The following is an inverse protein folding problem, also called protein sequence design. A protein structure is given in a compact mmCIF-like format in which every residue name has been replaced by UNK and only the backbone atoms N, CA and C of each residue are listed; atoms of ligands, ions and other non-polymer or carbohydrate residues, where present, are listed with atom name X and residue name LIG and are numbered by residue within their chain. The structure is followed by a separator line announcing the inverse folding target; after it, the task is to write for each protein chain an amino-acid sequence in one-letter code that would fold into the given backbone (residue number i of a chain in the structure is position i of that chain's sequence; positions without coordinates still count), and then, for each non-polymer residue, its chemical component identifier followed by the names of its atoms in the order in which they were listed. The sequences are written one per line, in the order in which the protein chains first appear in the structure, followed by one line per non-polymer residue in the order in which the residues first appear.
data_IF_298947287177
#
_entry.id   IF_298947287177
#
_cell.length_a   1.000
_cell.length_b   1.000
_cell.length_c   1.000
_cell.angle_alpha   90.00
_cell.angle_beta   90.00
_cell.angle_gamma   90.00
#
_symmetry.space_group_name_H-M   'P 1'
#
loop_
_entity.id
_entity.type
_entity.pdbx_description
1 polymer ?
#
# COMPACT_ATOMS: atom_id res chain seq x y z
N UNK A 1 -15.42 23.78 19.90
CA UNK A 1 -17.08 22.95 19.19
C UNK A 1 -17.89 23.79 19.99
N UNK A 2 -18.99 24.02 19.32
CA UNK A 2 -20.40 24.54 19.83
C UNK A 2 -21.40 23.23 20.06
N UNK A 3 -22.14 23.30 21.06
CA UNK A 3 -22.74 22.11 22.19
C UNK A 3 -24.17 22.75 22.64
N UNK A 4 -25.17 21.45 21.96
CA UNK A 4 -26.58 22.43 22.06
C UNK A 4 -26.63 21.92 23.96
N UNK A 5 -27.05 22.76 24.60
CA UNK A 5 -27.64 22.42 26.02
C UNK A 5 -28.94 22.01 26.50
N UNK A 6 -29.01 21.04 27.43
CA UNK A 6 -31.18 20.24 27.32
C UNK A 6 -31.09 22.04 28.46
N UNK A 7 -32.50 22.16 27.66
CA UNK A 7 -33.46 22.61 28.36
C UNK A 7 -33.52 22.96 29.66
N UNK A 8 -32.60 23.78 30.14
CA UNK A 8 -33.12 24.19 31.49
C UNK A 8 -32.77 25.84 31.75
N UNK A 9 -33.85 26.11 33.14
CA UNK A 9 -33.97 27.90 33.44
C UNK A 9 -32.37 27.99 33.49
N UNK A 10 -32.19 29.41 32.83
CA UNK A 10 -31.03 29.88 32.87
C UNK A 10 -30.18 29.76 31.84
N UNK A 11 -30.32 28.29 31.30
CA UNK A 11 -29.14 27.73 30.46
C UNK A 11 -29.75 28.44 29.02
N UNK A 12 -28.35 28.91 27.73
CA UNK A 12 -28.64 29.02 26.98
C UNK A 12 -29.32 27.66 26.04
N UNK A 13 -29.30 28.17 24.73
CA UNK A 13 -30.26 27.15 23.81
C UNK A 13 -28.17 26.13 23.66
N UNK A 14 -27.42 26.78 23.41
CA UNK A 14 -25.88 26.32 22.62
C UNK A 14 -24.87 26.69 23.99
N UNK A 15 -23.88 26.03 24.06
CA UNK A 15 -22.53 26.43 24.99
C UNK A 15 -21.11 26.26 23.97
N UNK A 16 -20.61 26.95 23.98
CA UNK A 16 -19.24 26.67 23.48
C UNK A 16 -18.80 25.40 24.61
N UNK A 17 -17.66 24.52 23.97
CA UNK A 17 -17.09 23.41 24.52
C UNK A 17 -16.06 23.21 24.15
N UNK A 18 -14.55 23.56 25.30
CA UNK A 18 -13.68 22.88 24.85
C UNK A 18 -12.93 21.82 25.41
N UNK A 19 -12.71 20.53 24.60
CA UNK A 19 -12.28 19.50 24.82
C UNK A 19 -10.80 18.97 24.37
N UNK A 20 -10.08 18.63 25.65
CA UNK A 20 -8.92 18.27 25.59
C UNK A 20 -8.79 16.68 25.76
N UNK A 21 -8.05 15.85 24.68
CA UNK A 21 -7.94 14.21 24.60
C UNK A 21 -6.92 13.75 25.11
N UNK A 22 -6.38 13.01 26.33
CA UNK A 22 -5.43 11.62 26.20
C UNK A 22 -5.24 10.83 26.08
N UNK A 23 -4.63 10.29 25.22
CA UNK A 23 -4.88 8.89 24.87
C UNK A 23 -3.36 8.07 25.88
N UNK A 24 -3.09 7.03 25.98
CA UNK A 24 -2.22 6.63 26.83
C UNK A 24 -2.39 5.14 26.68
N UNK A 25 -1.46 3.79 26.42
CA UNK A 25 -1.24 2.82 26.76
C UNK A 25 -0.62 2.54 28.17
N UNK A 26 -1.34 1.74 29.16
CA UNK A 26 -0.52 1.08 30.28
C UNK A 26 -1.25 -0.15 30.67
N UNK A 27 -0.33 -0.81 31.49
CA UNK A 27 -0.51 -2.40 31.48
C UNK A 27 -1.27 -2.11 33.58
N UNK A 28 -1.98 -3.22 33.44
CA UNK A 28 -2.70 -3.58 34.76
C UNK A 28 -1.52 -4.58 35.65
N UNK A 29 -1.74 -4.78 36.74
CA UNK A 29 -1.11 -5.58 37.81
C UNK A 29 -0.88 -7.37 37.09
N UNK A 30 -1.45 -7.43 36.39
CA UNK A 30 -1.45 -8.18 35.36
C UNK A 30 -1.16 -8.76 34.19
N UNK A 31 -0.58 -7.37 34.16
CA UNK A 31 0.70 -7.42 32.42
C UNK A 31 -0.22 -7.26 31.33
N UNK A 32 -1.98 -6.80 31.33
CA UNK A 32 -2.33 -6.72 30.40
C UNK A 32 -2.04 -5.49 30.02
N UNK A 33 -2.43 -5.43 28.29
CA UNK A 33 -2.60 -4.02 27.97
C UNK A 33 -4.04 -3.15 28.29
N UNK A 34 -3.53 -2.17 29.00
CA UNK A 34 -4.94 -1.02 28.79
C UNK A 34 -5.05 -0.04 28.08
N UNK A 35 -5.76 -0.02 26.96
CA UNK A 35 -5.85 1.73 26.46
C UNK A 35 -6.74 2.45 26.90
N UNK A 36 -6.30 3.69 27.16
CA UNK A 36 -6.61 4.89 28.15
C UNK A 36 -7.27 6.04 27.38
N UNK A 37 -8.46 6.15 27.08
CA UNK A 37 -8.47 7.54 26.89
C UNK A 37 -9.14 8.40 27.87
N UNK A 38 -8.88 9.55 27.80
CA UNK A 38 -9.34 10.83 28.88
C UNK A 38 -9.66 11.81 28.19
N UNK A 39 -10.36 12.58 28.68
CA UNK A 39 -11.46 13.69 28.24
C UNK A 39 -11.27 14.64 29.20
N UNK A 40 -10.89 15.83 29.11
CA UNK A 40 -11.59 17.00 29.61
C UNK A 40 -12.00 17.76 29.28
N UNK A 41 -13.77 18.87 29.45
CA UNK A 41 -14.43 19.31 29.27
C UNK A 41 -14.86 20.55 29.70
N UNK A 42 -14.51 21.63 29.34
CA UNK A 42 -15.07 23.09 29.89
C UNK A 42 -16.72 23.24 28.75
N UNK A 43 -17.33 23.86 29.59
CA UNK A 43 -18.52 24.54 29.25
C UNK A 43 -18.29 25.98 29.27
N UNK A 44 -17.79 27.30 28.21
CA UNK A 44 -17.93 28.40 28.42
C UNK A 44 -19.75 29.17 28.47
N UNK A 45 -20.52 29.17 28.42
CA UNK A 45 -21.64 29.64 28.24
C UNK A 45 -22.90 29.11 28.86
N UNK A 46 -22.50 28.04 30.18
CA UNK A 46 -23.87 27.90 30.66
C UNK A 46 -23.42 28.17 32.30
N UNK A 47 -24.22 28.75 33.51
CA UNK A 47 -24.45 29.29 34.17
C UNK A 47 -23.40 28.33 35.24
N UNK A 48 -22.55 28.96 35.70
CA UNK A 48 -21.41 28.25 36.69
C UNK A 48 -20.15 27.68 35.61
N UNK A 49 -20.22 27.87 34.16
CA UNK A 49 -18.90 26.92 33.70
C UNK A 49 -17.88 27.36 33.54
N UNK A 50 -17.76 28.24 34.48
CA UNK A 50 -16.11 28.70 34.86
C UNK A 50 -15.85 28.14 36.16
N UNK A 51 -16.63 27.41 36.90
CA UNK A 51 -16.39 26.68 38.52
C UNK A 51 -16.14 25.39 38.13
N UNK A 52 -16.33 24.91 37.32
CA UNK A 52 -16.34 22.84 36.91
C UNK A 52 -15.96 22.66 35.30
N UNK A 53 -15.00 21.81 35.48
CA UNK A 53 -14.89 20.81 34.32
C UNK A 53 -14.98 19.36 34.59
N UNK A 54 -15.72 18.54 33.07
CA UNK A 54 -15.60 17.19 33.70
C UNK A 54 -14.90 16.33 33.06
N UNK A 55 -14.20 15.65 34.08
CA UNK A 55 -13.06 15.09 33.28
C UNK A 55 -14.18 13.47 32.78
N UNK A 56 -13.42 12.71 31.88
CA UNK A 56 -14.16 11.41 31.08
C UNK A 56 -12.78 10.50 30.96
N UNK A 57 -12.79 9.12 31.72
CA UNK A 57 -11.88 8.08 31.48
C UNK A 57 -12.66 6.97 30.87
N UNK A 58 -12.17 6.28 29.26
CA UNK A 58 -12.77 5.31 29.18
C UNK A 58 -11.29 4.47 29.18
N UNK A 59 -11.45 3.24 29.76
CA UNK A 59 -10.35 2.26 30.00
C UNK A 59 -10.73 0.98 28.96
N UNK A 60 -10.10 0.32 28.29
CA UNK A 60 -10.83 -0.57 27.13
C UNK A 60 -9.25 -1.14 27.79
N UNK A 61 -9.63 -3.15 28.37
CA UNK A 61 -8.93 -3.97 28.75
C UNK A 61 -9.81 -5.34 27.74
N UNK A 62 -8.99 -5.99 27.16
CA UNK A 62 -8.78 -7.64 26.27
C UNK A 62 -9.12 -8.26 27.38
N UNK A 63 -10.37 -8.72 27.34
CA UNK A 63 -10.91 -10.02 28.25
C UNK A 63 -11.68 -10.81 27.51
N UNK A 64 -10.95 -12.17 27.50
CA UNK A 64 -11.41 -13.02 26.22
C UNK A 64 -11.05 -13.11 24.74
N UNK A 65 -12.33 -13.22 24.23
CA UNK A 65 -12.51 -12.59 22.44
C UNK A 65 -12.88 -11.75 22.75
N UNK A 66 -13.14 -10.58 23.92
CA UNK A 66 -13.96 -9.20 23.72
C UNK A 66 -13.10 -8.20 24.28
N UNK A 67 -13.45 -7.00 24.83
CA UNK A 67 -12.62 -5.99 25.23
C UNK A 67 -13.74 -5.55 26.20
N UNK A 68 -13.70 -5.37 27.16
CA UNK A 68 -14.00 -4.58 28.66
C UNK A 68 -13.92 -3.54 28.17
N UNK A 69 -15.06 -2.47 28.15
CA UNK A 69 -14.76 -0.91 28.23
C UNK A 69 -15.59 -0.39 29.57
N UNK A 70 -14.80 0.36 30.35
CA UNK A 70 -15.32 0.74 31.42
C UNK A 70 -15.27 2.60 31.32
N UNK A 71 -16.24 2.56 31.19
CA UNK A 71 -16.38 4.55 31.46
C UNK A 71 -16.43 4.89 32.75
N UNK A 72 -15.48 5.99 33.37
CA UNK A 72 -15.83 6.77 34.21
C UNK A 72 -15.66 8.24 34.16
N UNK A 73 -15.87 8.58 35.24
CA UNK A 73 -16.02 10.41 34.88
C UNK A 73 -16.11 11.05 36.16
N UNK A 74 -15.50 12.40 36.27
CA UNK A 74 -15.77 13.04 36.98
C UNK A 74 -16.22 14.75 36.99
N UNK A 75 -16.81 15.59 37.99
CA UNK A 75 -16.94 16.93 38.04
C UNK A 75 -16.10 17.63 38.92
N UNK A 76 -15.13 18.12 38.61
CA UNK A 76 -13.90 18.64 39.44
C UNK A 76 -14.43 20.70 39.12
N UNK A 77 -14.65 20.54 40.80
CA UNK A 77 -15.09 21.91 40.88
C UNK A 77 -14.01 22.98 41.39
N UNK A 78 -13.83 23.67 40.75
CA UNK A 78 -12.73 24.42 40.91
C UNK A 78 -12.76 25.97 41.49
N UNK A 79 -14.14 26.39 41.68
CA UNK A 79 -15.04 27.35 42.75
C UNK A 79 -16.19 27.08 42.95
N UNK A 80 -16.43 27.36 44.80
CA UNK A 80 -17.79 27.27 45.21
C UNK A 80 -19.07 28.01 44.18
N UNK A 81 -19.49 26.98 44.46
CA UNK A 81 -21.21 27.09 43.85
C UNK A 81 -22.57 26.39 44.72
N UNK A 82 -22.86 27.39 45.03
CA UNK A 82 -24.45 26.67 45.39
C UNK A 82 -25.08 25.73 44.96
N UNK A 83 -25.22 25.33 43.93
CA UNK A 83 -25.29 24.73 42.70
C UNK A 83 -25.25 23.59 42.04
N UNK A 84 -24.28 23.18 43.43
CA UNK A 84 -23.11 21.55 43.27
C UNK A 84 -23.94 20.41 42.77
N UNK A 85 -24.39 20.23 43.83
CA UNK A 85 -25.16 19.66 43.94
C UNK A 85 -26.42 18.88 42.88
N UNK A 86 -27.11 19.85 42.11
CA UNK A 86 -27.92 20.06 40.76
C UNK A 86 -26.86 19.49 39.62
N UNK A 87 -25.63 20.32 39.40
CA UNK A 87 -24.92 20.32 38.31
C UNK A 87 -24.37 18.85 38.11
N UNK A 88 -24.10 17.94 39.11
CA UNK A 88 -23.48 17.14 39.76
C UNK A 88 -24.60 16.13 39.32
N UNK A 89 -25.61 16.14 39.93
CA UNK A 89 -26.93 15.31 39.60
C UNK A 89 -27.03 15.29 37.66
N UNK A 90 -27.41 16.64 37.14
CA UNK A 90 -27.43 16.84 35.94
C UNK A 90 -26.41 15.96 35.10
N UNK A 91 -25.14 16.63 35.54
CA UNK A 91 -24.05 15.52 34.59
C UNK A 91 -23.88 14.17 34.53
N UNK A 92 -24.35 13.42 35.84
CA UNK A 92 -24.19 12.06 36.50
C UNK A 92 -25.58 11.50 35.36
N UNK A 93 -26.47 12.52 35.03
CA UNK A 93 -27.50 11.72 33.92
C UNK A 93 -27.67 12.05 32.34
N UNK A 94 -26.84 12.72 32.46
CA UNK A 94 -26.24 12.49 30.89
C UNK A 94 -24.96 11.91 30.47
N UNK A 95 -24.24 11.49 31.52
CA UNK A 95 -23.06 10.70 31.01
C UNK A 95 -23.66 9.39 31.09
N UNK A 96 -24.95 9.08 32.15
CA UNK A 96 -25.45 7.98 31.73
C UNK A 96 -25.92 7.53 30.17
N UNK A 97 -26.90 8.45 29.99
CA UNK A 97 -27.62 8.36 28.55
C UNK A 97 -26.05 8.08 27.42
N UNK A 98 -25.16 9.11 27.41
CA UNK A 98 -23.87 9.31 26.54
C UNK A 98 -23.47 7.56 26.76
N UNK A 99 -23.13 7.17 27.96
CA UNK A 99 -22.62 5.71 27.68
C UNK A 99 -23.60 4.62 27.22
N UNK A 100 -24.88 4.46 27.25
CA UNK A 100 -25.63 3.37 26.64
C UNK A 100 -25.12 3.75 25.43
N UNK A 101 -25.19 4.79 24.55
CA UNK A 101 -25.26 5.29 23.30
C UNK A 101 -23.85 4.91 22.80
N UNK A 102 -22.71 5.20 23.67
CA UNK A 102 -21.42 4.85 23.43
C UNK A 102 -21.34 3.15 23.03
N UNK A 103 -21.70 2.54 23.88
CA UNK A 103 -21.78 0.98 24.16
C UNK A 103 -23.05 0.56 22.84
N UNK A 104 -23.93 0.93 22.25
CA UNK A 104 -24.97 0.44 21.41
C UNK A 104 -23.98 0.76 19.65
N UNK A 105 -23.18 1.77 19.99
CA UNK A 105 -22.04 2.28 18.66
C UNK A 105 -20.98 0.83 18.50
N UNK A 106 -20.11 0.97 19.81
CA UNK A 106 -19.44 0.05 19.78
C UNK A 106 -19.71 -1.65 19.72
N UNK A 107 -20.94 -2.27 19.67
CA UNK A 107 -21.46 -2.94 19.68
C UNK A 107 -21.85 -3.12 18.26
N UNK A 108 -22.49 -1.94 17.46
CA UNK A 108 -22.61 -2.19 15.98
C UNK A 108 -21.47 -2.20 15.24
N UNK A 109 -20.11 -1.79 15.31
CA UNK A 109 -18.77 -1.68 15.31
C UNK A 109 -18.02 -3.28 15.20
N UNK A 110 -18.79 -4.00 16.36
CA UNK A 110 -18.27 -5.28 16.89
C UNK A 110 -19.19 -6.11 15.85
N UNK A 111 -19.91 -5.60 15.37
CA UNK A 111 -20.85 -6.50 14.92
C UNK A 111 -20.88 -6.55 13.16
N UNK A 112 -20.46 -5.63 12.70
CA UNK A 112 -19.69 -5.29 11.40
C UNK A 112 -18.15 -5.53 10.95
N UNK A 113 -18.08 -5.82 12.07
CA UNK A 113 -16.61 -6.32 12.42
C UNK A 113 -16.09 -8.08 12.79
N UNK A 114 -17.52 -8.29 12.68
CA UNK A 114 -17.62 -10.16 12.98
C UNK A 114 -17.27 -10.38 11.50
N UNK A 115 -16.11 -11.27 11.90
CA UNK A 115 -15.48 -12.31 10.54
C UNK A 115 -17.15 -12.35 9.39
N UNK A 116 -17.02 -11.94 8.68
CA UNK A 116 -17.75 -12.41 7.66
C UNK A 116 -17.34 -14.09 6.85
N UNK A 117 -17.80 -15.04 7.49
CA UNK A 117 -18.09 -16.04 7.47
C UNK A 117 -17.59 -17.08 6.71
N UNK A 118 -15.88 -16.18 5.92
CA UNK A 118 -15.91 -17.22 4.60
C UNK A 118 -15.36 -18.56 4.77
N UNK A 119 -16.24 -19.10 4.07
CA UNK A 119 -16.91 -20.63 4.69
C UNK A 119 -15.41 -21.90 4.65
N UNK A 120 -15.57 -22.21 5.82
CA UNK A 120 -14.69 -23.24 6.53
C UNK A 120 -13.40 -23.42 5.51
N UNK A 121 -12.35 -23.77 5.62
CA UNK A 121 -11.50 -24.36 4.23
C UNK A 121 -11.96 -25.58 4.65
N UNK A 122 -12.27 -25.96 3.32
CA UNK A 122 -11.95 -27.90 2.90
C UNK A 122 -11.02 -28.43 3.79
N UNK A 123 -11.21 -29.51 4.06
CA UNK A 123 -10.01 -30.14 4.44
C UNK A 123 -9.33 -30.64 4.11
N UNK A 124 -8.15 -30.56 3.19
CA UNK A 124 -7.04 -30.91 2.53
C UNK A 124 -6.11 -32.34 3.30
N UNK A 125 -7.01 -33.44 3.08
CA UNK A 125 -6.34 -34.54 3.47
C UNK A 125 -5.42 -34.67 2.33
N UNK A 126 -3.90 -35.20 3.03
CA UNK A 126 -3.13 -35.89 2.14
C UNK A 126 -3.38 -37.18 1.26
N UNK A 127 -3.28 -37.31 -0.31
CA UNK A 127 -3.52 -38.77 -0.53
C UNK A 127 -2.57 -39.46 -0.61
N UNK A 128 -2.56 -40.54 0.20
CA UNK A 128 -1.09 -41.36 -0.21
C UNK A 128 -0.61 -42.18 -1.64
N UNK A 129 0.75 -41.77 -1.91
CA UNK A 129 1.48 -42.37 -2.91
C UNK A 129 1.35 -43.78 -3.67
N UNK A 130 1.02 -43.68 -4.47
CA UNK A 130 0.52 -45.33 -5.33
C UNK A 130 2.07 -45.35 -5.87
N UNK A 131 2.77 -46.31 -5.26
CA UNK A 131 3.71 -46.32 -6.24
C UNK A 131 3.12 -47.04 -7.70
N UNK A 132 4.20 -46.86 -9.08
CA UNK A 132 3.73 -47.20 -10.09
C UNK A 132 5.30 -47.71 -10.75
N UNK A 133 5.81 -49.12 -10.89
CA UNK A 133 7.06 -49.13 -11.01
C UNK A 133 6.59 -49.38 -12.92
N UNK A 134 8.11 -49.14 -13.45
CA UNK A 134 7.92 -49.21 -15.02
C UNK A 134 8.95 -48.51 -15.50
N UNK A 135 10.36 -49.00 -15.37
CA UNK A 135 10.55 -50.27 -16.63
C UNK A 135 11.29 -49.32 -17.70
N UNK A 136 12.63 -49.89 -18.47
CA UNK A 136 13.29 -49.10 -19.68
C UNK A 136 14.03 -47.96 -19.19
N UNK A 137 15.42 -47.64 -19.13
CA UNK A 137 16.12 -48.46 -19.87
C UNK A 137 17.72 -47.92 -19.91
N UNK A 138 18.67 -49.01 -20.13
CA UNK A 138 20.02 -48.75 -19.90
C UNK A 138 20.30 -47.90 -20.88
N UNK A 139 21.49 -47.27 -20.87
CA UNK A 139 22.36 -46.84 -21.73
C UNK A 139 23.96 -46.24 -20.51
N UNK A 140 24.54 -47.60 -20.50
CA UNK A 140 26.06 -47.07 -19.76
C UNK A 140 26.92 -45.56 -20.43
N UNK A 141 27.68 -45.12 -19.70
CA UNK A 141 28.80 -44.09 -19.75
C UNK A 141 29.89 -43.67 -18.95
N UNK A 142 30.98 -44.83 -18.91
CA UNK A 142 32.09 -44.70 -17.77
C UNK A 142 33.12 -43.84 -18.17
N UNK A 143 33.30 -42.95 -16.99
CA UNK A 143 34.67 -42.02 -17.04
C UNK A 143 34.97 -41.66 -15.21
N UNK A 144 35.95 -42.60 -14.92
CA UNK A 144 36.58 -42.36 -13.75
C UNK A 144 37.11 -41.44 -13.47
N UNK A 145 37.43 -40.62 -12.72
CA UNK A 145 38.78 -39.58 -12.60
C UNK A 145 39.41 -39.52 -11.07
N UNK A 146 40.28 -40.10 -10.38
CA UNK A 146 41.08 -40.51 -9.57
C UNK A 146 41.06 -39.30 -8.53
N UNK A 147 41.32 -38.66 -6.91
CA UNK A 147 42.87 -38.31 -6.23
C UNK A 147 42.39 -36.66 -5.90
N UNK A 148 42.38 -36.68 -4.63
CA UNK A 148 42.83 -35.62 -3.97
C UNK A 148 44.25 -35.57 -3.85
N UNK A 149 44.78 -34.20 -2.72
CA UNK A 149 45.29 -34.71 -1.74
C UNK A 149 44.51 -33.77 -0.49
N UNK A 150 44.26 -34.12 0.41
CA UNK A 150 44.42 -33.86 1.62
C UNK A 150 45.55 -32.96 1.94
N UNK A 151 46.15 -31.46 3.21
CA UNK A 151 47.03 -30.99 3.43
C UNK A 151 46.61 -30.72 4.77
N UNK A 152 47.08 -31.25 5.86
CA UNK A 152 47.23 -30.81 7.43
C UNK A 152 47.84 -29.89 7.67
N UNK A 153 47.58 -29.05 8.78
CA UNK A 153 47.89 -27.96 9.10
C UNK A 153 47.69 -27.36 10.67
N UNK A 154 48.39 -28.47 11.48
CA UNK A 154 48.02 -28.13 12.78
C UNK A 154 49.54 -27.38 13.11
N UNK A 155 48.73 -26.02 13.74
CA UNK A 155 49.95 -25.38 14.48
C UNK A 155 48.95 -24.57 16.05
N UNK A 156 49.75 -25.00 17.10
CA UNK A 156 49.06 -24.79 18.70
C UNK A 156 49.48 -23.73 18.87
N UNK A 157 48.53 -22.80 19.59
CA UNK A 157 49.23 -21.90 21.09
C UNK A 157 48.38 -21.92 22.21
N UNK A 158 48.73 -22.30 23.23
CA UNK A 158 48.81 -22.30 24.63
C UNK A 158 48.55 -20.98 25.28
N UNK A 159 47.43 -20.97 26.47
CA UNK A 159 47.75 -20.08 27.71
C UNK A 159 46.70 -19.15 28.43
N UNK A 160 46.69 -20.42 29.15
CA UNK A 160 46.00 -20.56 31.00
C UNK A 160 45.40 -19.34 31.17
N UNK A 161 44.82 -19.17 31.77
CA UNK A 161 44.59 -18.95 33.63
C UNK A 161 43.73 -17.81 33.80
N UNK A 162 42.12 -18.56 34.51
CA UNK A 162 41.94 -18.22 36.39
C UNK A 162 40.35 -17.23 36.47
N UNK A 163 39.42 -17.55 37.10
CA UNK A 163 39.86 -17.64 38.26
C UNK A 163 38.74 -16.23 38.87
N UNK A 164 37.19 -16.40 39.17
CA UNK A 164 36.41 -16.44 40.27
C UNK A 164 35.70 -15.03 40.45
N UNK A 165 34.77 -15.25 40.61
CA UNK A 165 33.80 -14.52 41.80
C UNK A 165 32.36 -13.77 41.12
N UNK A 166 31.33 -14.44 42.02
CA UNK A 166 30.37 -13.70 41.79
C UNK A 166 29.64 -12.39 41.85
N UNK A 167 28.79 -12.12 41.40
CA UNK A 167 27.54 -11.57 41.84
C UNK A 167 26.08 -11.18 40.89
N UNK A 168 25.31 -10.92 41.84
CA UNK A 168 24.33 -10.57 40.72
C UNK A 168 24.38 -9.20 40.06
N UNK A 169 22.78 -8.48 39.52
CA UNK A 169 22.03 -8.15 39.27
C UNK A 169 22.25 -7.40 38.11
N UNK A 170 20.65 -7.63 37.19
CA UNK A 170 20.11 -6.62 36.17
C UNK A 170 20.99 -6.12 34.66
N UNK A 171 19.79 -6.81 33.68
CA UNK A 171 19.74 -6.03 32.53
C UNK A 171 19.18 -6.73 31.50
N UNK A 172 17.75 -6.81 31.61
CA UNK A 172 17.17 -7.36 30.16
C UNK A 172 17.22 -6.10 29.48
N UNK A 173 17.65 -6.16 28.18
CA UNK A 173 17.40 -5.40 26.98
C UNK A 173 15.69 -5.03 26.76
N UNK A 174 15.53 -4.05 27.44
CA UNK A 174 14.15 -2.82 26.58
C UNK A 174 14.49 -2.72 25.18
N UNK A 175 14.11 -3.69 24.11
CA UNK A 175 14.55 -2.71 22.96
C UNK A 175 13.28 -4.17 22.04
N UNK A 176 12.21 -3.81 22.10
CA UNK A 176 11.28 -3.23 20.56
C UNK A 176 10.04 -3.15 20.90
N UNK A 177 9.34 -1.83 21.41
CA UNK A 177 8.69 -1.08 20.75
C UNK A 177 8.10 -1.34 19.58
N UNK A 178 6.87 -2.00 19.18
CA UNK A 178 6.02 -2.24 17.58
C UNK A 178 4.43 -2.30 17.82
N UNK A 179 3.51 -0.96 17.86
CA UNK A 179 2.47 -1.42 16.69
C UNK A 179 1.26 -2.46 17.28
N UNK A 180 0.70 -1.70 18.19
CA UNK A 180 -0.95 -1.61 18.83
C UNK A 180 -1.63 -1.32 19.02
N UNK A 181 -1.83 0.33 18.16
CA UNK A 181 -2.73 1.34 18.27
C UNK A 181 -3.23 1.88 16.92
N UNK A 182 -4.10 1.40 16.57
CA UNK A 182 -5.15 2.37 15.96
C UNK A 182 -6.95 1.84 15.58
N UNK A 183 -7.78 2.42 16.56
CA UNK A 183 -9.29 2.18 16.86
C UNK A 183 -9.69 3.24 17.75
N UNK A 184 -9.34 4.59 17.21
CA UNK A 184 -10.29 5.75 17.37
C UNK A 184 -9.96 6.71 16.14
N UNK A 185 -10.89 6.93 16.31
CA UNK A 185 -11.44 8.11 15.44
C UNK A 185 -13.06 8.44 15.33
N UNK A 186 -13.92 8.94 17.03
CA UNK A 186 -15.20 9.03 16.84
C UNK A 186 -15.69 9.53 17.94
N UNK A 187 -15.18 9.69 19.11
CA UNK A 187 -15.77 10.11 20.36
C UNK A 187 -16.20 11.67 20.52
N UNK A 188 -15.59 12.62 19.46
CA UNK A 188 -15.85 13.98 19.42
C UNK A 188 -16.96 14.32 18.68
N UNK A 189 -17.70 13.38 17.65
CA UNK A 189 -19.01 12.88 17.00
C UNK A 189 -20.04 12.52 17.90
N UNK A 190 -20.07 12.21 18.90
CA UNK A 190 -21.45 10.71 19.42
C UNK A 190 -22.03 11.12 20.74
N UNK A 191 -21.96 12.52 20.94
CA UNK A 191 -22.65 13.06 22.02
C UNK A 191 -24.34 13.24 21.65
N UNK A 192 -24.84 12.76 20.78
CA UNK A 192 -25.89 13.31 20.65
C UNK A 192 -26.89 12.99 20.72
N UNK A 193 -27.98 14.42 20.71
CA UNK A 193 -29.49 14.93 20.63
C UNK A 193 -30.37 14.25 20.13
N UNK A 194 -31.33 13.52 20.61
CA UNK A 194 -32.30 12.83 19.88
C UNK A 194 -34.06 13.38 20.36
N UNK A 195 -34.55 14.16 19.38
CA UNK A 195 -35.52 13.68 18.25
C UNK A 195 -35.78 14.08 17.44
N UNK A 196 -35.43 15.93 17.54
CA UNK A 196 -35.61 16.25 16.18
C UNK A 196 -34.81 16.42 15.34
N UNK A 197 -33.74 16.13 16.00
CA UNK A 197 -32.59 16.31 14.57
C UNK A 197 -32.34 15.13 13.97
N UNK A 198 -32.59 13.85 14.06
CA UNK A 198 -32.49 12.73 13.22
C UNK A 198 -33.38 12.73 11.48
N UNK A 199 -34.09 13.75 11.41
CA UNK A 199 -35.05 14.18 10.21
C UNK A 199 -33.97 14.93 9.48
N UNK A 200 -33.73 15.93 9.94
CA UNK A 200 -32.46 16.90 9.46
C UNK A 200 -31.30 17.42 8.96
N UNK A 201 -30.76 16.20 10.35
CA UNK A 201 -29.40 15.79 10.63
C UNK A 201 -28.97 15.04 9.54
N UNK A 202 -29.90 13.96 9.09
CA UNK A 202 -29.97 12.84 8.19
C UNK A 202 -30.25 13.43 6.92
N UNK A 203 -30.99 14.61 6.42
CA UNK A 203 -30.22 15.31 5.25
C UNK A 203 -29.55 15.97 4.97
N UNK A 204 -29.31 16.75 5.99
CA UNK A 204 -27.98 18.07 6.17
C UNK A 204 -26.46 17.02 5.86
N UNK A 205 -26.34 16.12 6.46
CA UNK A 205 -25.17 15.43 6.66
C UNK A 205 -24.91 14.83 5.44
N UNK A 206 -26.13 14.10 4.44
CA UNK A 206 -25.90 14.12 3.62
C UNK A 206 -25.64 15.38 2.07
N UNK A 207 -25.77 16.50 2.65
CA UNK A 207 -25.74 17.18 2.16
C UNK A 207 -24.38 17.91 2.08
N UNK A 208 -23.66 17.64 3.49
CA UNK A 208 -22.26 18.46 3.93
C UNK A 208 -21.25 17.27 3.83
N UNK A 209 -21.78 16.05 4.49
CA UNK A 209 -20.52 14.94 4.03
C UNK A 209 -20.64 14.04 2.41
N UNK A 210 -21.43 14.77 1.84
CA UNK A 210 -21.22 14.69 0.36
C UNK A 210 -20.37 15.65 -0.15
N UNK A 211 -19.22 15.35 0.40
CA UNK A 211 -17.47 15.66 -0.15
C UNK A 211 -18.40 14.36 -1.58
N UNK A 212 -18.67 15.12 -2.70
CA UNK A 212 -19.02 14.38 -3.51
C UNK A 212 -18.23 13.27 -3.83
N UNK A 213 -18.73 12.15 -3.81
CA UNK A 213 -17.97 10.62 -4.12
C UNK A 213 -17.82 11.24 -5.88
N UNK A 214 -16.45 11.72 -5.99
CA UNK A 214 -16.07 12.01 -6.78
C UNK A 214 -15.65 10.63 -7.88
N UNK A 215 -16.50 10.41 -8.65
CA UNK A 215 -16.44 8.95 -9.14
C UNK A 215 -14.77 9.26 -9.89
N UNK A 216 -14.04 8.63 -9.74
CA UNK A 216 -13.20 8.52 -10.29
C UNK A 216 -13.09 7.60 -11.69
N UNK A 217 -12.93 8.34 -12.37
CA UNK A 217 -13.36 7.13 -13.98
C UNK A 217 -12.05 6.44 -14.19
N UNK A 218 -11.47 5.48 -14.27
CA UNK A 218 -10.53 4.70 -15.13
C UNK A 218 -10.17 4.56 -16.41
N UNK A 219 -9.42 4.89 -16.98
CA UNK A 219 -9.73 4.45 -18.38
C UNK A 219 -8.79 3.90 -18.90
N UNK A 220 -8.46 2.25 -19.58
CA UNK A 220 -7.73 1.81 -19.71
C UNK A 220 -7.73 1.10 -21.17
N UNK A 221 -6.73 1.57 -22.25
CA UNK A 221 -6.77 1.29 -23.45
C UNK A 221 -6.34 -0.49 -23.51
N UNK A 222 -7.23 -1.36 -24.95
CA UNK A 222 -6.90 -2.62 -24.88
C UNK A 222 -6.03 -2.72 -25.93
N UNK A 223 -5.09 -3.19 -26.32
CA UNK A 223 -4.55 -3.44 -27.89
C UNK A 223 -3.94 -4.69 -27.98
N UNK A 224 -4.04 -5.06 -29.25
CA UNK A 224 -4.15 -6.66 -29.99
C UNK A 224 -3.53 -6.05 -31.75
N UNK A 225 -2.49 -7.09 -31.69
CA UNK A 225 -2.18 -7.10 -32.96
C UNK A 225 -2.36 -8.34 -33.72
N UNK A 226 -2.78 -8.42 -35.10
CA UNK A 226 -2.65 -9.81 -35.67
C UNK A 226 -0.35 -10.08 -35.97
N UNK A 227 -0.73 -11.82 -36.34
CA UNK A 227 0.01 -12.14 -36.37
C UNK A 227 0.42 -11.73 -38.31
N UNK A 228 0.01 -11.82 -38.61
CA UNK A 228 0.27 -11.30 -40.28
C UNK A 228 -1.33 -10.42 -40.69
N UNK A 229 -1.35 -9.81 -41.90
CA UNK A 229 -2.65 -9.21 -42.33
C UNK A 229 -3.59 -10.32 -43.25
N UNK A 230 -3.07 -11.63 -43.08
CA UNK A 230 -4.11 -12.65 -43.98
C UNK A 230 -4.72 -13.26 -42.16
N UNK A 231 -4.23 -13.31 -41.20
CA UNK A 231 -4.44 -14.11 -39.79
C UNK A 231 -5.81 -13.35 -39.13
N UNK A 232 -6.71 -14.29 -39.04
CA UNK A 232 -7.78 -13.67 -37.95
C UNK A 232 -7.54 -13.83 -36.70
N UNK A 233 -6.22 -13.74 -36.00
CA UNK A 233 -5.70 -13.87 -34.75
C UNK A 233 -5.42 -12.68 -34.52
N UNK A 234 -5.84 -12.13 -32.96
CA UNK A 234 -5.54 -11.00 -32.23
C UNK A 234 -4.68 -11.33 -30.86
N UNK A 235 -4.08 -10.92 -30.91
CA UNK A 235 -2.77 -10.86 -29.18
C UNK A 235 -2.22 -10.38 -28.51
N UNK A 236 -2.12 -9.93 -27.71
CA UNK A 236 -1.21 -9.31 -27.00
C UNK A 236 -0.11 -9.05 -28.11
N UNK A 237 0.65 -7.02 -28.46
CA UNK A 237 1.50 -6.97 -29.03
C UNK A 237 2.60 -7.73 -29.12
N UNK A 238 3.33 -7.94 -29.90
CA UNK A 238 4.70 -9.05 -28.97
C UNK A 238 5.70 -8.80 -30.77
N UNK A 239 5.66 -7.24 -31.69
CA UNK A 239 6.92 -7.35 -32.16
C UNK A 239 7.55 -6.48 -31.51
N UNK A 240 8.94 -6.77 -31.27
CA UNK A 240 10.14 -6.36 -31.26
C UNK A 240 10.25 -4.18 -30.60
N UNK A 241 9.43 -3.99 -32.20
CA UNK A 241 9.74 -2.57 -32.23
C UNK A 241 7.90 -1.80 -31.79
N UNK A 242 7.17 -2.45 -31.00
CA UNK A 242 6.11 -2.21 -30.20
C UNK A 242 6.78 -1.39 -28.96
N UNK A 243 7.91 -1.75 -28.38
CA UNK A 243 8.06 -0.72 -27.40
C UNK A 243 7.31 -0.98 -25.84
N UNK A 244 6.57 0.01 -25.69
CA UNK A 244 6.24 -0.20 -24.51
C UNK A 244 4.50 -0.95 -24.70
N UNK A 245 4.44 -1.08 -26.01
CA UNK A 245 2.70 -1.44 -26.76
C UNK A 245 2.54 -2.89 -26.36
N UNK A 246 3.96 -3.68 -26.19
CA UNK A 246 3.63 -4.83 -26.22
C UNK A 246 2.64 -5.70 -24.81
N UNK A 247 2.74 -4.45 -24.05
CA UNK A 247 1.56 -4.97 -22.68
C UNK A 247 0.07 -4.49 -23.37
N UNK A 248 -0.82 -5.84 -23.23
CA UNK A 248 -2.07 -5.41 -23.68
C UNK A 248 -2.97 -4.28 -23.34
N UNK A 249 -2.48 -4.01 -22.18
CA UNK A 249 -3.10 -3.05 -21.30
C UNK A 249 -2.33 -2.00 -21.40
N UNK A 250 -3.02 -0.50 -21.51
CA UNK A 250 -1.94 0.58 -21.90
C UNK A 250 -2.86 2.00 -21.75
N UNK A 251 -1.91 2.89 -20.86
CA UNK A 251 -2.84 4.33 -20.63
C UNK A 251 -3.07 4.86 -21.75
N UNK A 252 -3.62 6.25 -21.95
CA UNK A 252 -3.81 6.68 -23.34
C UNK A 252 -2.79 6.67 -23.94
N UNK A 253 -1.36 7.19 -23.41
CA UNK A 253 -0.17 7.35 -24.29
C UNK A 253 0.35 6.27 -24.55
N UNK A 254 -0.07 4.65 -24.55
CA UNK A 254 0.32 3.49 -24.57
C UNK A 254 1.66 3.02 -24.26
N UNK A 255 1.59 3.71 -22.74
CA UNK A 255 2.34 2.83 -21.77
C UNK A 255 1.76 2.34 -20.75
N UNK A 256 2.45 0.84 -20.21
CA UNK A 256 1.59 0.22 -19.60
C UNK A 256 1.20 1.06 -18.37
N UNK A 257 -0.33 0.17 -18.13
CA UNK A 257 -0.73 1.43 -17.22
C UNK A 257 -0.24 1.01 -15.83
N UNK A 258 -0.24 2.11 -15.02
CA UNK A 258 -0.20 2.38 -13.73
C UNK A 258 -0.54 0.89 -12.61
N UNK A 259 -1.58 0.55 -12.87
CA UNK A 259 -2.22 0.14 -11.63
C UNK A 259 -2.30 -1.48 -11.76
N UNK A 260 -1.14 -2.14 -13.51
CA UNK A 260 -1.45 -3.24 -13.93
C UNK A 260 -0.16 -4.18 -12.31
N UNK A 261 -0.56 -4.37 -12.04
CA UNK A 261 0.28 -5.46 -10.91
C UNK A 261 1.15 -6.44 -11.42
N UNK A 262 0.66 -7.21 -11.95
CA UNK A 262 0.57 -8.46 -12.63
C UNK A 262 1.69 -8.47 -13.62
N UNK A 263 2.59 -9.65 -13.68
CA UNK A 263 3.66 -9.73 -14.54
C UNK A 263 2.72 -9.99 -16.43
N UNK A 264 3.10 -9.66 -17.11
CA UNK A 264 2.74 -9.37 -18.43
C UNK A 264 1.87 -10.79 -19.38
N UNK A 265 2.58 -11.88 -18.52
CA UNK A 265 2.24 -12.83 -19.10
C UNK A 265 0.80 -13.43 -19.08
N UNK A 266 0.65 -13.42 -17.67
CA UNK A 266 -0.86 -13.52 -17.10
C UNK A 266 -2.10 -12.15 -17.41
N UNK A 267 -1.34 -11.04 -17.39
CA UNK A 267 -2.14 -9.93 -18.12
C UNK A 267 -2.94 -10.10 -19.49
N UNK A 268 -1.89 -10.68 -20.21
CA UNK A 268 -2.23 -11.01 -21.76
C UNK A 268 -3.32 -11.51 -22.20
N UNK A 269 -4.26 -12.43 -20.66
CA UNK A 269 -4.98 -13.34 -21.30
C UNK A 269 -6.50 -13.22 -20.72
N UNK A 270 -6.49 -12.18 -20.21
CA UNK A 270 -7.73 -11.36 -19.17
C UNK A 270 -8.41 -10.78 -20.16
N UNK A 271 -9.78 -11.45 -19.50
CA UNK A 271 -10.99 -10.61 -20.19
C UNK A 271 -11.23 -9.43 -20.18
N UNK A 272 -11.47 -8.76 -19.21
CA UNK A 272 -11.65 -7.50 -18.79
C UNK A 272 -10.02 -7.02 -18.53
N UNK A 273 -9.74 -5.60 -18.24
CA UNK A 273 -8.66 -5.24 -17.45
C UNK A 273 -8.43 -5.86 -15.84
N UNK A 274 -7.28 -6.17 -16.18
CA UNK A 274 -6.64 -7.12 -14.92
C UNK A 274 -6.15 -5.46 -14.09
N UNK A 275 -6.73 -4.70 -13.56
CA UNK A 275 -5.90 -3.68 -13.22
C UNK A 275 -6.36 -3.34 -11.19
N UNK A 276 -5.54 -3.59 -10.83
CA UNK A 276 -5.65 -3.02 -9.55
C UNK A 276 -6.02 -1.82 -8.60
N UNK A 277 -7.23 -1.25 -8.52
CA UNK A 277 -7.24 0.12 -8.16
C UNK A 277 -6.22 0.73 -7.20
N UNK A 278 -5.79 1.48 -6.77
CA UNK A 278 -5.26 2.43 -5.30
C UNK A 278 -6.38 1.56 -4.52
N UNK A 279 -6.10 0.88 -3.05
CA UNK A 279 -6.97 0.50 -2.11
C UNK A 279 -8.29 1.40 -1.45
N UNK A 280 -7.74 2.76 -1.69
CA UNK A 280 -8.88 3.64 -0.90
C UNK A 280 -10.04 3.78 -2.28
N UNK A 281 -9.92 3.09 -3.21
CA UNK A 281 -11.16 2.85 -4.44
C UNK A 281 -11.35 1.41 -4.43
N UNK A 282 -13.07 1.28 -5.05
CA UNK A 282 -13.79 0.17 -5.40
C UNK A 282 -14.38 0.45 -6.35
N UNK A 283 -14.17 -0.08 -7.00
CA UNK A 283 -14.84 -0.45 -8.29
C UNK A 283 -16.35 -0.14 -8.12
N UNK A 284 -17.08 0.32 -8.56
CA UNK A 284 -18.23 1.67 -8.88
C UNK A 284 -18.94 0.33 -10.47
N UNK A 285 -18.97 -0.51 -10.08
CA UNK A 285 -19.91 -1.49 -11.72
C UNK A 285 -19.26 -1.82 -12.28
N UNK A 286 -19.49 -2.26 -13.37
CA UNK A 286 -18.93 -3.22 -14.75
C UNK A 286 -18.09 -2.56 -15.29
N UNK A 287 -16.60 -2.77 -15.77
CA UNK A 287 -16.01 -2.74 -16.78
C UNK A 287 -17.07 -2.42 -17.96
N UNK A 288 -16.64 -1.09 -18.78
CA UNK A 288 -17.59 -1.08 -19.97
C UNK A 288 -17.04 -0.66 -21.02
N UNK A 289 -17.12 -1.25 -22.43
CA UNK A 289 -16.41 -0.67 -23.72
C UNK A 289 -17.15 0.87 -24.17
N UNK A 290 -16.32 2.03 -24.35
CA UNK A 290 -16.97 3.12 -24.42
C UNK A 290 -16.13 3.47 -26.03
N UNK A 291 -16.58 3.58 -26.89
CA UNK A 291 -15.97 3.97 -28.07
C UNK A 291 -15.34 5.49 -28.24
N UNK A 292 -14.76 5.61 -28.70
CA UNK A 292 -13.45 7.19 -28.56
C UNK A 292 -13.47 7.23 -30.78
N UNK A 293 -14.48 7.15 -31.27
CA UNK A 293 -14.33 7.40 -32.36
C UNK A 293 -15.22 6.44 -32.90
N UNK A 294 -14.67 5.58 -34.59
CA UNK A 294 -15.36 5.25 -35.49
C UNK A 294 -15.05 3.57 -34.99
N UNK A 295 -15.51 2.68 -34.43
CA UNK A 295 -16.06 1.45 -33.51
C UNK A 295 -16.61 0.70 -34.73
N UNK A 296 -16.12 -0.79 -34.13
CA UNK A 296 -16.80 -1.88 -34.67
C UNK A 296 -18.15 -2.08 -33.59
N UNK A 297 -18.89 -2.96 -33.71
CA UNK A 297 -19.93 -3.18 -32.96
C UNK A 297 -19.83 -4.21 -31.31
N UNK A 298 -18.53 -4.36 -31.66
CA UNK A 298 -17.70 -4.70 -30.05
C UNK A 298 -16.82 -3.67 -29.75
N UNK A 299 -16.78 -2.21 -30.19
CA UNK A 299 -16.41 -0.96 -29.90
C UNK A 299 -14.33 -1.13 -30.35
N UNK A 300 -14.03 -2.16 -31.01
CA UNK A 300 -12.66 -2.44 -31.65
C UNK A 300 -12.35 -1.10 -32.77
N UNK A 301 -11.50 -0.36 -32.45
CA UNK A 301 -11.14 0.65 -34.04
C UNK A 301 -9.45 0.08 -34.31
N UNK A 302 -9.28 0.09 -35.43
CA UNK A 302 -8.48 -0.65 -36.61
C UNK A 302 -7.53 0.43 -37.05
N UNK A 303 -6.39 0.17 -37.28
CA UNK A 303 -5.23 0.55 -38.12
C UNK A 303 -4.66 -0.56 -38.41
N UNK A 304 -3.44 0.07 -39.47
CA UNK A 304 -2.30 -0.20 -40.06
C UNK A 304 -1.03 -0.68 -38.54
N UNK A 305 -1.15 0.28 -37.81
CA UNK A 305 -0.25 0.76 -36.92
C UNK A 305 -0.56 1.23 -35.41
N UNK A 306 -0.38 1.42 -34.23
CA UNK A 306 -0.35 2.02 -33.05
C UNK A 306 -0.27 3.24 -33.12
N UNK A 307 -1.27 4.18 -33.87
CA UNK A 307 -1.04 5.25 -34.31
C UNK A 307 -1.14 6.47 -32.98
N UNK A 308 -1.16 7.43 -32.56
CA UNK A 308 -1.50 8.08 -31.32
C UNK A 308 -2.84 9.07 -31.68
N UNK A 309 -2.68 9.53 -33.01
CA UNK A 309 -3.88 10.02 -33.55
C UNK A 309 -5.12 9.72 -33.92
N UNK A 310 -6.36 10.18 -33.36
CA UNK A 310 -7.43 8.97 -33.29
C UNK A 310 -8.06 9.22 -34.82
N UNK A 311 -7.89 10.11 -35.74
CA UNK A 311 -8.36 10.10 -37.33
C UNK A 311 -6.89 8.92 -37.98
N UNK A 312 -6.13 8.23 -37.31
CA UNK A 312 -5.93 6.90 -38.19
C UNK A 312 -6.43 5.66 -38.00
N UNK A 313 -7.82 5.77 -36.88
CA UNK A 313 -8.53 4.71 -36.40
C UNK A 313 -9.82 5.03 -37.05
N UNK A 314 -10.00 3.25 -37.52
CA UNK A 314 -11.78 3.30 -38.28
C UNK A 314 -12.05 2.13 -37.85
N UNK A 315 -13.46 1.58 -38.45
CA UNK A 315 -13.91 0.89 -37.72
C UNK A 315 -14.12 -0.63 -38.49
N UNK A 316 -12.95 -0.42 -39.54
CA UNK A 316 -13.40 -1.75 -40.73
C UNK A 316 -11.62 -2.56 -40.33
N UNK A 317 -12.17 -3.64 -40.26
CA UNK A 317 -10.69 -5.13 -39.84
C UNK A 317 -9.82 -4.70 -40.53
N UNK A 318 -10.57 -4.86 -42.06
CA UNK A 318 -9.93 -5.85 -43.35
C UNK A 318 -8.38 -5.06 -43.98
N UNK A 319 -8.01 -3.92 -43.62
CA UNK A 319 -6.56 -3.61 -43.46
C UNK A 319 -5.90 -3.47 -42.54
N UNK A 320 -6.81 -3.64 -41.27
CA UNK A 320 -5.84 -3.79 -39.61
C UNK A 320 -4.92 -4.48 -39.29
N UNK A 321 -3.96 -4.40 -38.86
CA UNK A 321 -2.63 -4.70 -38.36
C UNK A 321 -2.62 -4.64 -36.86
N UNK A 322 -3.29 -3.73 -36.56
CA UNK A 322 -3.51 -2.98 -35.19
C UNK A 322 -5.06 -2.77 -34.68
N UNK A 323 -5.29 -3.23 -33.71
CA UNK A 323 -6.67 -3.11 -33.08
C UNK A 323 -6.57 -2.32 -31.91
N UNK A 324 -7.04 -1.61 -31.02
CA UNK A 324 -7.40 -0.89 -29.85
C UNK A 324 -9.06 -0.45 -29.64
N UNK A 325 -9.27 -1.02 -27.88
CA UNK A 325 -10.79 -0.45 -27.55
C UNK A 325 -10.30 0.17 -26.28
N UNK A 326 -11.09 1.08 -25.58
CA UNK A 326 -11.21 2.02 -24.47
C UNK A 326 -12.38 1.19 -23.10
N UNK A 327 -11.61 0.84 -22.89
CA UNK A 327 -12.61 0.44 -21.23
C UNK A 327 -12.51 1.77 -20.12
N UNK A 328 -13.92 2.03 -19.67
CA UNK A 328 -13.72 2.48 -18.47
C UNK A 328 -14.50 1.85 -17.09
N UNK A 329 -14.08 2.07 -15.90
CA UNK A 329 -14.81 1.99 -14.69
C UNK A 329 -14.80 2.74 -13.83
N UNK A 330 -16.00 3.24 -13.08
CA UNK A 330 -15.61 4.09 -11.96
C UNK A 330 -15.92 3.54 -10.48
N UNK A 331 -14.86 4.57 -10.03
CA UNK A 331 -14.23 4.08 -8.82
C UNK A 331 -14.61 5.03 -7.65
N UNK A 332 -15.42 4.30 -6.26
CA UNK A 332 -15.48 5.19 -5.41
C UNK A 332 -14.82 5.52 -4.30
N UNK A 333 -14.27 6.13 -3.78
CA UNK A 333 -13.51 6.16 -2.49
C UNK A 333 -13.91 5.50 -1.42
N UNK A 334 -13.41 4.35 -0.84
CA UNK A 334 -13.69 3.83 0.48
C UNK A 334 -13.24 5.11 1.47
N UNK A 335 -14.44 5.13 2.32
CA UNK A 335 -14.38 6.33 3.39
C UNK A 335 -13.13 6.02 4.64
N UNK A 336 -12.70 4.38 4.85
CA UNK A 336 -11.49 4.33 5.96
C UNK A 336 -10.99 3.39 5.22
N UNK A 337 -9.19 3.44 4.95
CA UNK A 337 -9.18 2.14 4.56
C UNK A 337 -8.69 1.92 6.27
N UNK A 338 -8.67 1.13 7.20
CA UNK A 338 -8.35 0.41 8.40
C UNK A 338 -6.67 0.26 8.48
N UNK A 339 -5.58 0.03 7.13
CA UNK A 339 -4.28 0.36 7.64
C UNK A 339 -3.81 1.00 6.12
N UNK A 340 -2.74 1.65 6.00
CA UNK A 340 -2.06 2.32 5.06
C UNK A 340 -1.93 1.39 4.16
N UNK A 341 -1.91 1.39 2.87
CA UNK A 341 -1.17 0.02 1.93
C UNK A 341 0.40 0.83 2.25
N UNK A 342 1.30 -0.13 1.75
CA UNK A 342 3.14 -0.63 1.38
C UNK A 342 2.80 -0.85 0.22
N UNK A 343 3.43 -0.07 -0.53
CA UNK A 343 3.83 -0.55 -2.02
C UNK A 343 5.49 -0.72 -1.97
N UNK A 344 5.62 -1.46 -1.76
CA UNK A 344 7.57 -1.57 -2.17
C UNK A 344 8.36 -1.84 -3.49
N UNK A 345 8.25 -0.57 -4.31
CA UNK A 345 8.65 -0.07 -5.68
C UNK A 345 10.41 -0.48 -5.31
N UNK A 346 11.20 -1.25 -6.56
CA UNK A 346 12.14 -1.47 -6.79
C UNK A 346 12.78 -0.79 -8.17
N UNK A 347 13.70 -0.40 -8.21
CA UNK A 347 14.71 0.09 -9.57
C UNK A 347 15.77 -0.70 -9.50
N UNK A 348 16.38 -0.67 -11.08
CA UNK A 348 17.89 -0.74 -11.37
C UNK A 348 18.75 0.46 -11.56
N UNK A 349 19.40 1.15 -11.02
CA UNK A 349 20.73 1.65 -11.54
C UNK A 349 21.33 0.87 -12.05
N UNK A 350 21.58 1.65 -13.36
CA UNK A 350 22.44 0.95 -14.17
C UNK A 350 23.71 1.77 -14.62
N UNK A 351 24.68 1.48 -14.73
CA UNK A 351 25.62 2.87 -15.40
C UNK A 351 26.98 1.37 -16.05
N UNK A 352 27.34 1.82 -16.89
CA UNK A 352 28.79 1.62 -17.57
C UNK A 352 30.01 2.14 -18.21
N UNK A 353 31.31 1.55 -18.00
CA UNK A 353 32.17 2.22 -18.71
C UNK A 353 32.50 2.28 -20.22
N UNK A 354 33.11 3.06 -20.42
CA UNK A 354 32.80 3.79 -22.33
C UNK A 354 34.41 2.49 -22.43
N UNK A 355 35.01 1.89 -21.84
CA UNK A 355 35.98 1.02 -22.30
C UNK A 355 36.36 -0.13 -21.04
N UNK A 356 36.52 -1.36 -21.31
CA UNK A 356 36.98 -2.23 -19.88
C UNK A 356 37.73 -1.70 -19.36
N UNK A 357 38.50 -1.06 -19.73
CA UNK A 357 39.96 -0.33 -18.83
C UNK A 357 39.63 0.90 -17.95
N UNK A 358 38.72 1.58 -18.78
CA UNK A 358 38.49 2.48 -17.24
C UNK A 358 37.57 2.85 -16.37
N UNK A 359 37.91 3.30 -15.31
CA UNK A 359 37.48 3.01 -13.75
C UNK A 359 36.39 3.69 -13.54
N UNK A 360 36.07 4.97 -14.22
CA UNK A 360 35.30 5.65 -14.29
C UNK A 360 33.50 5.34 -14.81
N UNK A 361 32.55 4.75 -14.12
CA UNK A 361 31.07 4.03 -13.95
C UNK A 361 30.51 5.41 -14.76
N UNK A 362 29.84 5.36 -15.86
CA UNK A 362 28.60 6.43 -16.15
C UNK A 362 27.24 5.84 -16.47
N UNK A 363 26.02 6.70 -16.39
CA UNK A 363 24.87 6.37 -16.78
C UNK A 363 25.03 6.15 -18.08
N UNK A 364 24.02 5.08 -18.86
CA UNK A 364 24.35 4.50 -20.02
C UNK A 364 23.95 5.26 -21.13
N UNK A 365 24.94 5.68 -22.00
CA UNK A 365 25.02 6.67 -23.35
C UNK A 365 25.43 6.29 -24.38
N UNK A 366 26.02 5.22 -25.10
CA UNK A 366 26.65 4.77 -26.14
C UNK A 366 25.38 5.26 -26.98
N UNK A 367 25.71 6.11 -28.22
CA UNK A 367 25.35 5.99 -29.53
C UNK A 367 24.56 4.99 -29.89
N UNK A 368 24.81 4.02 -29.99
CA UNK A 368 24.77 2.25 -30.30
C UNK A 368 23.79 2.13 -29.06
N UNK A 369 23.64 2.27 -28.15
CA UNK A 369 22.93 1.46 -27.01
C UNK A 369 21.04 1.68 -27.43
N UNK A 370 20.22 0.41 -27.31
CA UNK A 370 18.98 0.60 -27.92
C UNK A 370 18.68 1.81 -26.94
N UNK A 371 17.53 2.12 -27.50
CA UNK A 371 16.95 3.42 -26.80
C UNK A 371 16.06 3.16 -25.36
N UNK A 372 15.91 1.62 -24.78
CA UNK A 372 15.87 1.81 -24.06
C UNK A 372 16.92 1.39 -22.55
N UNK A 373 18.36 0.67 -23.15
CA UNK A 373 19.46 0.72 -22.46
C UNK A 373 19.97 2.19 -21.61
N UNK A 374 19.30 3.28 -22.95
CA UNK A 374 19.96 4.76 -22.52
C UNK A 374 19.50 5.34 -20.90
N UNK A 375 18.86 4.29 -20.24
CA UNK A 375 18.14 5.28 -19.24
C UNK A 375 19.00 4.35 -17.74
N UNK A 376 19.47 5.49 -16.94
CA UNK A 376 20.23 4.67 -15.39
C UNK A 376 19.34 4.82 -14.57
N UNK A 377 17.93 4.96 -14.82
CA UNK A 377 16.80 4.01 -13.86
C UNK A 377 15.89 3.39 -14.40
N UNK A 378 15.61 2.42 -14.26
CA UNK A 378 14.87 1.59 -14.94
C UNK A 378 13.84 0.11 -14.09
N UNK A 379 12.84 -0.08 -14.15
CA UNK A 379 11.87 -1.35 -13.64
C UNK A 379 12.95 -2.59 -13.33
N UNK A 380 12.33 -3.42 -12.67
CA UNK A 380 12.59 -4.93 -12.68
C UNK A 380 12.30 -5.75 -14.59
N UNK A 381 11.91 -5.19 -14.89
CA UNK A 381 12.01 -5.34 -16.25
C UNK A 381 12.76 -4.51 -17.77
N UNK A 382 13.68 -3.52 -16.84
CA UNK A 382 14.71 -2.38 -17.66
C UNK A 382 13.90 -1.98 -18.70
N UNK A 383 12.53 -1.74 -18.28
CA UNK A 383 11.44 -0.71 -18.71
C UNK A 383 11.89 0.82 -17.86
N UNK A 384 10.74 1.61 -18.32
CA UNK A 384 10.89 3.20 -17.66
C UNK A 384 9.74 2.91 -16.86
N UNK A 385 10.03 3.40 -15.77
CA UNK A 385 9.17 3.08 -14.42
C UNK A 385 7.25 3.84 -14.63
N UNK A 386 6.64 3.56 -14.75
CA UNK A 386 5.01 4.45 -14.62
C UNK A 386 5.42 5.55 -13.95
N UNK A 387 6.06 5.54 -13.16
CA UNK A 387 5.85 7.07 -12.00
C UNK A 387 7.08 7.48 -12.31
N UNK A 388 8.02 7.40 -13.40
CA UNK A 388 9.41 8.09 -13.66
C UNK A 388 8.56 9.39 -14.48
N UNK A 389 9.79 10.30 -13.55
CA UNK A 389 9.01 12.09 -14.81
C UNK A 389 9.56 12.05 -15.69
N UNK A 390 9.24 12.68 -16.90
CA UNK A 390 8.86 12.81 -18.09
C UNK A 390 10.29 13.64 -18.66
N UNK A 391 10.98 14.56 -17.89
CA UNK A 391 12.42 14.84 -17.81
C UNK A 391 13.64 14.46 -17.88
N UNK A 392 14.06 13.60 -19.13
CA UNK A 392 15.26 12.54 -19.19
C UNK A 392 16.46 13.38 -18.51
N UNK A 393 16.67 14.81 -18.76
CA UNK A 393 18.20 15.07 -18.17
C UNK A 393 18.03 15.19 -16.62
N UNK A 394 17.15 15.10 -16.36
CA UNK A 394 16.75 14.47 -14.33
C UNK A 394 17.46 12.89 -13.95
N UNK A 395 17.31 11.98 -15.06
CA UNK A 395 17.67 11.01 -14.76
C UNK A 395 19.26 10.71 -14.77
N UNK A 396 20.13 11.43 -15.81
CA UNK A 396 21.26 11.23 -16.08
C UNK A 396 21.85 11.40 -14.85
N UNK A 397 21.55 12.57 -13.84
CA UNK A 397 22.28 12.95 -12.94
C UNK A 397 21.86 12.30 -11.55
N UNK A 398 20.53 12.30 -11.29
CA UNK A 398 20.23 12.14 -9.73
C UNK A 398 20.61 10.95 -9.32
N UNK A 399 20.88 11.01 -7.95
CA UNK A 399 22.02 9.95 -7.28
C UNK A 399 20.65 8.96 -6.66
N UNK A 400 19.59 9.26 -6.70
CA UNK A 400 18.42 8.39 -5.99
C UNK A 400 17.42 8.15 -7.63
N UNK A 401 16.71 7.10 -7.54
CA UNK A 401 15.71 6.91 -8.15
C UNK A 401 14.62 8.42 -8.64
N UNK A 402 14.78 8.67 -9.32
CA UNK A 402 13.80 9.82 -9.77
C UNK A 402 12.28 9.81 -10.19
N UNK A 403 11.79 8.93 -9.06
CA UNK A 403 10.25 8.72 -9.95
C UNK A 403 9.17 9.55 -8.68
N UNK A 404 8.03 10.18 -9.10
CA UNK A 404 7.37 10.89 -8.33
C UNK A 404 5.97 9.75 -8.11
N UNK A 405 5.99 9.55 -7.08
CA UNK A 405 4.60 8.71 -6.34
C UNK A 405 3.35 9.53 -7.50
N UNK A 406 2.15 8.92 -7.65
CA UNK A 406 0.70 9.51 -7.25
C UNK A 406 0.51 10.11 -6.51
N UNK A 407 -0.42 11.07 -6.98
CA UNK A 407 -0.96 12.18 -5.15
C UNK A 407 -1.70 10.91 -4.67
N UNK A 408 -1.34 10.99 -3.07
CA UNK A 408 -1.30 10.53 -2.33
C UNK A 408 -0.38 9.77 -1.12
N UNK A 409 0.31 9.15 -2.12
CA UNK A 409 1.81 8.20 -1.67
C UNK A 409 2.63 8.96 -1.02
N UNK A 410 3.32 8.83 0.07
CA UNK A 410 4.53 9.25 0.87
C UNK A 410 5.85 8.22 0.24
N UNK A 411 6.72 8.80 0.27
CA UNK A 411 8.06 7.67 0.28
C UNK A 411 8.83 7.79 1.64
N UNK A 412 8.60 6.61 2.07
CA UNK A 412 9.65 6.27 3.39
C UNK A 412 11.15 6.74 3.25
N UNK A 413 11.82 6.72 2.06
CA UNK A 413 13.17 6.97 1.34
C UNK A 413 13.94 5.70 0.76
N UNK A 414 14.73 6.35 -0.05
CA UNK A 414 15.34 4.95 -0.91
C UNK A 414 16.45 4.59 -0.40
N UNK A 415 16.42 3.39 -0.02
CA UNK A 415 17.34 2.19 0.61
C UNK A 415 18.09 1.21 -1.07
N UNK A 416 19.57 1.26 -0.99
CA UNK A 416 19.86 0.14 -1.55
C UNK A 416 19.29 -0.84 -1.32
N UNK A 417 18.67 -1.84 -1.55
CA UNK A 417 18.39 -3.33 -1.84
C UNK A 417 19.17 -4.36 -2.14
N UNK A 418 19.00 -5.99 -1.47
CA UNK A 418 19.88 -6.67 -1.74
C UNK A 418 19.41 -7.94 -3.26
N UNK A 419 20.33 -7.64 -4.04
CA UNK A 419 19.56 -7.65 -5.07
C UNK A 419 19.63 -9.33 -5.53
N UNK A 420 19.05 -9.81 -6.67
CA UNK A 420 19.15 -11.59 -6.39
C UNK A 420 20.96 -11.71 -6.69
N UNK A 421 20.84 -12.71 -6.74
CA UNK A 421 22.12 -13.23 -6.48
C UNK A 421 23.60 -12.76 -6.22
N UNK A 422 24.97 -12.83 -6.48
CA UNK A 422 26.06 -12.07 -5.95
C UNK A 422 26.52 -11.00 -6.14
N UNK A 423 26.67 -9.91 -5.11
CA UNK A 423 27.21 -8.78 -5.80
C UNK A 423 28.33 -8.42 -4.95
N UNK A 424 28.96 -7.08 -4.91
CA UNK A 424 30.28 -6.83 -4.22
C UNK A 424 29.41 -6.05 -2.80
N UNK A 425 30.06 -5.37 -1.92
CA UNK A 425 30.00 -5.01 -0.67
C UNK A 425 29.43 -3.50 -1.04
N UNK A 426 29.43 -3.14 -1.75
CA UNK A 426 28.20 -1.80 -2.23
C UNK A 426 26.94 -1.93 -3.20
N UNK A 427 26.75 -3.17 -3.24
CA UNK A 427 26.00 -4.44 -3.95
C UNK A 427 25.79 -3.86 -5.29
N UNK A 428 26.86 -3.62 -5.63
CA UNK A 428 27.17 -3.66 -7.12
C UNK A 428 26.87 -5.20 -7.54
N UNK A 429 26.25 -5.37 -9.11
CA UNK A 429 26.26 -6.59 -9.69
C UNK A 429 27.42 -5.78 -10.94
N UNK A 430 27.78 -6.88 -11.83
CA UNK A 430 28.61 -6.50 -13.25
C UNK A 430 28.48 -7.95 -13.86
N UNK A 431 28.21 -6.89 -15.24
CA UNK A 431 28.18 -8.01 -16.86
C UNK A 431 29.21 -7.34 -17.85
N UNK A 432 29.19 -8.10 -18.45
CA UNK A 432 30.03 -7.90 -19.93
C UNK A 432 28.71 -6.48 -20.90
N UNK A 433 27.30 -6.85 -20.77
CA UNK A 433 26.26 -6.31 -21.08
C UNK A 433 24.77 -5.89 -20.40
N UNK A 434 24.35 -5.31 -20.61
CA UNK A 434 22.63 -5.06 -19.94
C UNK A 434 21.98 -6.89 -20.26
N UNK A 435 22.30 -7.64 -19.50
CA UNK A 435 21.68 -8.66 -19.30
C UNK A 435 20.26 -8.67 -18.58
N UNK A 436 18.65 -8.93 -18.94
CA UNK A 436 17.90 -9.38 -18.34
C UNK A 436 18.11 -10.30 -17.69
N UNK A 437 18.82 -11.80 -17.71
CA UNK A 437 18.88 -12.95 -16.75
C UNK A 437 19.86 -12.28 -15.46
N UNK A 438 18.92 -12.71 -13.88
CA UNK A 438 20.44 -12.46 -13.14
C UNK A 438 20.94 -13.11 -13.25
N UNK A 439 21.66 -14.73 -13.89
CA UNK A 439 22.57 -15.14 -14.09
C UNK A 439 23.59 -14.85 -14.79
N UNK A 440 23.61 -13.86 -15.22
CA UNK A 440 24.47 -13.20 -16.12
C UNK A 440 25.19 -11.77 -15.52
N UNK A 441 24.99 -11.95 -13.77
CA UNK A 441 25.51 -10.49 -13.02
C UNK A 441 26.38 -11.75 -12.37
N UNK A 442 27.43 -11.14 -11.80
CA UNK A 442 28.38 -11.77 -10.79
C UNK A 442 28.82 -10.36 -9.86
N UNK A 443 29.83 -10.70 -8.98
CA UNK A 443 30.44 -9.45 -7.63
C UNK A 443 31.80 -9.39 -8.53
N UNK A 444 32.27 -9.63 -9.43
CA UNK A 444 33.61 -9.02 -9.77
C UNK A 444 33.74 -8.26 -11.22
N UNK A 445 34.01 -7.06 -10.66
CA UNK A 445 34.23 -5.87 -11.92
C UNK A 445 35.17 -6.14 -12.62
N UNK A 446 36.23 -7.20 -12.81
CA UNK A 446 37.20 -7.33 -13.60
C UNK A 446 36.73 -7.93 -15.17
N UNK A 447 37.18 -7.36 -16.06
CA UNK A 447 36.73 -6.98 -17.33
C UNK A 447 35.18 -7.09 -17.94
N UNK A 448 34.44 -6.47 -16.86
CA UNK A 448 32.81 -6.29 -17.20
C UNK A 448 32.55 -4.75 -17.45
N UNK A 449 31.85 -4.22 -18.57
CA UNK A 449 31.85 -3.19 -18.78
C UNK A 449 30.59 -2.58 -18.57
N UNK A 450 29.61 -3.00 -18.04
CA UNK A 450 28.46 -2.75 -17.12
C UNK A 450 28.35 -3.18 -15.57
N UNK A 451 27.46 -2.51 -15.19
CA UNK A 451 27.06 -2.53 -13.41
C UNK A 451 25.65 -2.04 -13.22
N UNK A 452 25.14 -2.48 -12.50
CA UNK A 452 23.60 -2.61 -11.51
C UNK A 452 23.27 -2.65 -10.21
N UNK A 453 22.91 -1.78 -9.73
CA UNK A 453 22.53 -1.75 -8.24
C UNK A 453 21.28 -1.70 -7.90
N UNK A 454 20.73 -2.65 -7.03
CA UNK A 454 19.13 -2.59 -6.84
C UNK A 454 18.78 -1.54 -5.86
N UNK A 455 17.59 -0.83 -5.64
CA UNK A 455 17.28 0.11 -5.30
C UNK A 455 15.76 -0.28 -4.62
N UNK A 456 15.13 0.72 -3.54
CA UNK A 456 14.00 -0.23 -3.03
C UNK A 456 13.61 1.18 -1.99
N UNK A 457 11.96 1.60 -2.25
CA UNK A 457 11.60 2.25 -1.32
C UNK A 457 10.39 1.68 -1.07
N UNK A 458 9.62 1.86 0.51
CA UNK A 458 8.23 1.36 0.44
C UNK A 458 7.87 2.81 0.33
N UNK A 459 6.65 3.10 -0.20
CA UNK A 459 5.52 3.94 -0.32
C UNK A 459 4.28 3.77 0.37
N UNK A 460 3.97 4.84 1.49
CA UNK A 460 3.02 4.61 2.27
C UNK A 460 2.07 5.32 1.84
N UNK A 461 0.75 4.83 1.54
CA UNK A 461 -0.67 5.77 0.67
C UNK A 461 -1.10 6.64 2.22
N UNK A 462 -0.79 7.79 2.30
CA UNK A 462 -1.58 8.77 3.19
C UNK A 462 -3.11 8.64 2.87
N UNK A 463 -3.53 7.90 4.51
CA UNK A 463 -4.90 8.27 4.70
C UNK A 463 -5.08 9.70 5.06
N UNK A 464 -4.88 10.73 5.02
CA UNK A 464 -5.12 11.62 4.24
C UNK A 464 -6.87 12.67 3.99
N UNK A 465 -7.57 12.32 4.72
CA UNK A 465 -8.84 13.20 4.48
C UNK A 465 -8.82 15.05 5.16
N UNK A 466 -7.89 15.40 4.06
CA UNK A 466 -7.72 17.22 3.82
C UNK A 466 -9.31 17.56 4.45
N UNK A 467 -9.79 17.87 5.51
CA UNK A 467 -10.90 18.65 6.20
C UNK A 467 -10.96 20.22 5.52
#
# INVERSE_FOLDING_TARGET
MIMPVPPQPMCPKETRVSVSYGFGLAHDDQGRDIVRLKSSCTSHDVPYGDHFSVEESIEMVREGDGVLVTKSFSADFVKRTFLRSMIESSIQSQQKSLCEKLMSVLQSYAEDMSPVNVGSPTSCTPRPRASNSGLFGMIDDDSDIEDAPSIDGDVPFSGDEDAVISAALGTMDDSQDGLMVTAIPSIIDFLGLGDTISSMASHSWKKQNAIKEADLTCEVWELQRRTTMFHDDWRAPFLPHDGQKQARWVDERYHKHPWLLAKISSTAAAAHPPVEPPPAMREKGKWSVVPDGPADKDGWQYSTDFHKTPSKWGAKSTIGLCRKRRWECSFVRQPRLISPRLVKVQMWELQRRTTIFQTDWRAPFLPHDALRQRLRWVDLDFNIHPWSLSDPATFASSEKPPIKAPEGWEAEGWVVAEPSGTCDPARWQYSTDFNRSSNRWGSNSTGMSCRRRLWACIFTERCRLKL
#
